data_IF_958309313736
#
_entry.id   IF_958309313736
#
_cell.length_a   1.000
_cell.length_b   1.000
_cell.length_c   1.000
_cell.angle_alpha   90.00
_cell.angle_beta   90.00
_cell.angle_gamma   90.00
#
_symmetry.space_group_name_H-M   'P 1'
#
loop_
_entity.id
_entity.type
_entity.pdbx_description
1 polymer ?
#
# COMPACT_ATOMS: atom_id res chain seq x y z
N UNK A 1 -9.42 13.78 39.71
CA UNK A 1 -9.70 13.97 38.45
C UNK A 1 -9.77 12.62 37.79
N UNK A 2 -8.99 11.79 37.75
CA UNK A 2 -9.12 10.58 37.52
C UNK A 2 -10.37 9.32 37.63
N UNK A 3 -10.95 9.49 38.75
CA UNK A 3 -12.64 8.99 39.28
C UNK A 3 -13.43 9.09 38.43
N UNK A 4 -13.19 10.91 38.15
CA UNK A 4 -14.80 11.08 37.20
C UNK A 4 -14.57 10.88 36.16
N UNK A 5 -13.53 10.50 34.95
CA UNK A 5 -13.04 10.33 34.11
C UNK A 5 -13.21 9.16 33.58
N UNK A 6 -13.27 7.83 34.93
CA UNK A 6 -13.41 6.70 34.98
C UNK A 6 -15.37 6.27 34.75
N UNK A 7 -15.95 6.86 35.95
CA UNK A 7 -17.22 6.72 35.66
C UNK A 7 -17.77 7.28 34.71
N UNK A 8 -17.67 8.46 33.92
CA UNK A 8 -18.08 9.10 32.95
C UNK A 8 -17.94 8.03 31.89
N UNK A 9 -16.55 7.36 31.46
CA UNK A 9 -16.70 6.96 30.25
C UNK A 9 -17.39 5.67 30.92
N UNK A 10 -17.58 4.95 31.91
CA UNK A 10 -18.16 3.63 32.47
C UNK A 10 -20.11 3.53 32.45
N UNK A 11 -20.36 5.16 32.16
CA UNK A 11 -21.84 5.55 31.60
C UNK A 11 -21.65 5.74 30.28
N UNK A 12 -20.73 6.22 29.73
CA UNK A 12 -21.37 5.95 28.12
C UNK A 12 -21.53 4.95 27.86
N UNK A 13 -20.43 3.53 27.83
CA UNK A 13 -20.37 2.96 27.66
C UNK A 13 -22.00 1.80 28.03
N UNK A 14 -22.72 2.17 29.19
CA UNK A 14 -23.86 1.52 29.76
C UNK A 14 -25.14 2.04 28.87
N UNK A 15 -25.15 2.85 28.34
CA UNK A 15 -26.04 4.03 27.94
C UNK A 15 -26.49 3.19 26.47
N UNK A 16 -27.83 2.89 26.56
CA UNK A 16 -28.39 2.14 25.17
C UNK A 16 -28.63 2.99 24.16
N UNK A 17 -28.63 3.95 24.21
CA UNK A 17 -28.69 5.04 23.41
C UNK A 17 -27.39 5.90 22.42
N UNK A 18 -26.61 4.98 22.89
CA UNK A 18 -24.65 5.77 22.28
C UNK A 18 -24.85 4.76 20.83
N UNK A 19 -26.05 4.03 20.09
CA UNK A 19 -25.79 3.81 19.07
C UNK A 19 -25.15 4.83 17.92
N UNK A 20 -24.11 4.01 17.76
CA UNK A 20 -23.29 4.38 16.37
C UNK A 20 -24.40 4.17 15.14
N UNK A 21 -24.50 5.40 14.39
CA UNK A 21 -25.47 5.31 13.63
C UNK A 21 -24.74 4.21 12.70
N UNK A 22 -26.01 3.10 12.17
CA UNK A 22 -25.50 2.07 11.38
C UNK A 22 -25.32 2.82 10.04
N UNK A 23 -24.26 2.45 9.25
CA UNK A 23 -24.16 2.57 8.13
C UNK A 23 -24.60 1.69 7.45
N UNK A 24 -25.35 2.52 6.42
CA UNK A 24 -26.08 1.58 5.25
C UNK A 24 -25.51 0.96 4.02
N UNK A 25 -24.31 0.16 4.27
CA UNK A 25 -23.32 -0.20 3.43
C UNK A 25 -24.18 -1.39 2.68
N UNK A 26 -23.99 -1.66 1.37
CA UNK A 26 -23.18 -0.33 0.60
C UNK A 26 -23.51 0.74 0.02
N UNK A 27 -24.51 1.06 -0.07
CA UNK A 27 -25.15 2.18 -0.19
C UNK A 27 -24.28 3.70 0.11
N UNK A 28 -23.95 3.81 0.96
CA UNK A 28 -23.23 4.49 1.82
C UNK A 28 -22.07 4.12 2.95
N UNK A 29 -21.14 4.44 2.66
CA UNK A 29 -19.52 4.16 3.06
C UNK A 29 -18.71 5.15 3.80
N UNK A 30 -18.35 4.63 4.85
CA UNK A 30 -17.61 5.51 5.61
C UNK A 30 -16.52 6.06 5.29
N UNK A 31 -15.59 7.29 5.63
CA UNK A 31 -14.49 7.82 4.89
C UNK A 31 -13.80 7.55 5.42
N UNK A 32 -13.22 6.66 4.75
CA UNK A 32 -11.57 6.26 5.07
C UNK A 32 -10.90 7.02 5.52
N UNK A 33 -10.30 7.00 6.70
CA UNK A 33 -9.31 7.67 7.21
C UNK A 33 -8.01 7.76 5.76
N UNK A 34 -7.29 8.95 5.75
CA UNK A 34 -6.27 9.47 5.08
C UNK A 34 -5.10 8.12 5.10
N UNK A 35 -4.21 7.88 5.97
CA UNK A 35 -3.75 7.25 6.21
C UNK A 35 -3.84 5.63 6.82
N UNK A 36 -5.30 5.17 6.19
CA UNK A 36 -5.26 3.72 6.25
C UNK A 36 -4.91 2.92 5.39
N UNK A 37 -4.60 1.44 6.00
CA UNK A 37 -3.87 0.38 5.04
C UNK A 37 -4.64 -0.18 4.70
N UNK A 38 -5.24 -0.05 3.59
CA UNK A 38 -5.80 -0.64 2.36
C UNK A 38 -4.95 -1.40 0.93
N UNK A 39 -4.99 -1.30 -0.14
CA UNK A 39 -3.95 -1.75 -1.06
C UNK A 39 -3.13 -1.43 -1.47
N UNK A 40 -1.80 -1.91 -1.62
CA UNK A 40 -0.22 -1.12 -1.96
C UNK A 40 -0.84 -0.74 -3.44
N UNK A 41 -0.09 0.17 -4.08
CA UNK A 41 0.04 1.13 -5.27
C UNK A 41 1.70 1.15 -5.67
N UNK A 42 1.82 0.79 -6.50
CA UNK A 42 3.39 0.78 -7.20
C UNK A 42 3.39 1.57 -7.97
N UNK A 43 4.31 2.46 -8.48
CA UNK A 43 4.51 3.33 -9.10
C UNK A 43 5.64 2.61 -10.01
N UNK A 44 5.24 2.23 -11.05
CA UNK A 44 6.48 1.19 -12.15
C UNK A 44 7.58 1.70 -13.01
N UNK A 45 7.34 3.25 -12.70
CA UNK A 45 8.72 3.93 -13.15
C UNK A 45 9.97 4.00 -12.13
N UNK A 46 9.35 4.37 -10.69
CA UNK A 46 9.95 4.90 -9.74
C UNK A 46 10.88 3.70 -9.25
N UNK A 47 9.66 2.49 -9.66
CA UNK A 47 11.23 0.53 -9.30
C UNK A 47 12.24 0.53 -9.71
N UNK A 48 13.19 0.24 -9.20
CA UNK A 48 14.19 -0.09 -9.49
C UNK A 48 14.48 -1.49 -9.71
N UNK A 49 13.27 -2.04 -9.11
CA UNK A 49 13.66 -3.38 -8.78
C UNK A 49 14.73 -4.36 -8.28
N UNK A 50 15.01 -3.57 -6.60
CA UNK A 50 16.22 -3.77 -6.04
C UNK A 50 15.66 -4.55 -4.79
N UNK A 51 14.99 -5.31 -4.93
CA UNK A 51 13.96 -6.34 -4.58
C UNK A 51 13.97 -6.52 -2.72
N UNK A 52 14.63 -5.04 -1.88
CA UNK A 52 14.55 -5.17 -0.65
C UNK A 52 12.84 -4.96 -0.11
N UNK A 53 11.77 -4.75 -0.84
CA UNK A 53 10.36 -5.07 -0.10
C UNK A 53 10.41 -6.39 -0.52
N UNK A 54 10.86 -7.36 -1.12
CA UNK A 54 10.50 -8.53 -1.25
C UNK A 54 10.85 -9.79 -0.09
N UNK A 55 12.13 -8.66 0.46
CA UNK A 55 13.37 -9.86 0.97
C UNK A 55 13.14 -9.54 2.27
N UNK A 56 12.17 -8.09 2.90
CA UNK A 56 11.80 -7.65 4.19
C UNK A 56 10.24 -8.29 3.83
N UNK A 57 9.65 -8.93 3.47
CA UNK A 57 8.16 -9.88 3.47
C UNK A 57 8.24 -10.35 4.29
N UNK A 58 7.61 -10.63 5.80
CA UNK A 58 7.49 -11.68 6.58
C UNK A 58 7.05 -12.93 6.10
N UNK A 59 5.64 -12.70 4.81
CA UNK A 59 4.87 -13.36 4.41
C UNK A 59 5.10 -14.00 3.16
N UNK A 60 6.26 -13.55 2.84
CA UNK A 60 7.32 -13.61 1.26
C UNK A 60 6.06 -13.62 0.15
N UNK A 61 5.22 -12.42 0.23
CA UNK A 61 4.30 -12.67 -0.50
C UNK A 61 3.87 -11.47 -1.54
N UNK A 62 5.48 -11.24 -1.92
CA UNK A 62 6.02 -10.13 -2.91
C UNK A 62 7.01 -10.75 -3.65
N UNK A 63 6.67 -11.05 -5.61
CA UNK A 63 7.29 -11.67 -6.01
C UNK A 63 8.08 -10.39 -7.02
N UNK A 64 9.14 -10.16 -6.99
CA UNK A 64 9.92 -9.35 -7.97
C UNK A 64 11.06 -10.33 -8.87
N UNK A 65 10.15 -10.00 -10.57
CA UNK A 65 11.84 -10.02 -11.63
C UNK A 65 11.85 -9.08 -12.32
N UNK A 66 13.48 -8.54 -12.60
CA UNK A 66 14.35 -7.79 -13.29
C UNK A 66 15.48 -8.31 -14.09
N UNK A 67 15.60 -7.30 -15.02
CA UNK A 67 16.81 -7.59 -15.69
C UNK A 67 17.58 -6.41 -15.49
N UNK A 68 18.89 -6.21 -16.05
CA UNK A 68 19.88 -5.18 -16.77
C UNK A 68 20.01 -4.85 -17.73
N UNK A 69 19.44 -3.57 -18.22
CA UNK A 69 19.71 -3.10 -19.56
C UNK A 69 20.96 -1.80 -19.69
N UNK A 70 21.84 -1.82 -20.77
CA UNK A 70 22.86 -1.02 -20.28
C UNK A 70 22.83 0.39 -21.81
N UNK A 71 22.60 1.22 -20.75
CA UNK A 71 22.21 2.27 -21.59
C UNK A 71 23.43 3.03 -22.36
N UNK A 72 23.22 3.35 -23.99
CA UNK A 72 24.12 4.21 -24.18
C UNK A 72 24.68 5.44 -23.50
N UNK A 73 26.61 5.69 -23.69
CA UNK A 73 26.65 6.60 -22.76
C UNK A 73 26.37 7.79 -23.46
N UNK A 74 25.80 8.83 -22.67
CA UNK A 74 25.60 10.34 -22.81
C UNK A 74 26.38 10.78 -23.06
N UNK A 75 27.90 10.29 -23.46
CA UNK A 75 28.77 11.48 -23.82
C UNK A 75 29.68 10.29 -24.65
N UNK A 76 30.06 10.76 -26.15
CA UNK A 76 31.06 10.05 -26.63
C UNK A 76 32.47 9.69 -25.96
N UNK A 77 32.49 8.30 -25.36
CA UNK A 77 34.20 8.10 -24.51
C UNK A 77 33.83 7.99 -23.50
N UNK A 78 32.30 8.11 -22.80
CA UNK A 78 31.37 7.80 -21.47
C UNK A 78 31.65 6.55 -21.06
N UNK A 79 31.49 5.95 -19.42
CA UNK A 79 31.30 4.62 -19.25
C UNK A 79 29.79 4.72 -19.28
N UNK A 80 29.58 3.39 -19.84
CA UNK A 80 28.44 2.82 -20.14
C UNK A 80 27.65 2.61 -18.76
N UNK A 81 26.12 2.59 -18.88
CA UNK A 81 25.77 2.67 -17.51
C UNK A 81 24.43 1.55 -17.80
N UNK A 82 24.31 1.13 -16.43
CA UNK A 82 23.22 -0.22 -16.44
C UNK A 82 21.92 0.48 -16.15
N UNK A 83 21.02 0.27 -16.49
CA UNK A 83 19.37 0.41 -15.61
C UNK A 83 18.61 -0.57 -15.37
N UNK A 84 18.18 -0.60 -13.97
CA UNK A 84 17.48 -2.08 -14.04
C UNK A 84 15.78 -1.55 -14.38
N UNK A 85 15.50 -2.85 -14.71
CA UNK A 85 14.34 -2.71 -15.35
C UNK A 85 13.32 -4.25 -14.79
N UNK A 86 12.15 -3.49 -14.88
CA UNK A 86 11.56 -4.12 -13.75
C UNK A 86 10.46 -4.83 -14.62
N UNK A 87 10.46 -6.46 -14.81
CA UNK A 87 9.73 -7.03 -15.26
C UNK A 87 8.47 -7.44 -14.77
N UNK A 88 8.72 -8.04 -13.70
CA UNK A 88 7.77 -8.89 -13.25
C UNK A 88 7.77 -7.98 -11.52
N UNK A 89 6.37 -7.57 -10.94
CA UNK A 89 6.28 -7.19 -9.70
C UNK A 89 4.76 -7.50 -9.63
N UNK A 90 4.33 -8.93 -8.43
CA UNK A 90 3.32 -9.39 -8.20
C UNK A 90 3.13 -9.50 -7.04
N UNK A 91 2.02 -8.64 -5.91
CA UNK A 91 1.75 -8.64 -4.58
C UNK A 91 0.05 -10.03 -4.20
N UNK A 92 1.07 -11.00 -3.23
CA UNK A 92 -0.12 -11.89 -3.13
C UNK A 92 -0.93 -11.78 -2.34
N UNK A 93 -2.12 -10.76 -2.29
CA UNK A 93 -3.35 -10.52 -0.99
C UNK A 93 -3.81 -11.32 -0.51
N UNK A 94 -3.94 -12.49 -0.50
CA UNK A 94 -4.21 -13.62 -0.25
C UNK A 94 -3.19 -14.37 0.89
N UNK A 95 -1.80 -14.11 1.02
CA UNK A 95 -0.59 -14.22 1.46
C UNK A 95 -0.57 -12.87 2.96
N UNK A 96 -1.12 -11.61 1.87
CA UNK A 96 -0.27 -10.36 2.85
C UNK A 96 -1.10 -10.36 3.99
N UNK A 97 -0.38 -10.26 5.20
CA UNK A 97 -0.49 -9.27 6.31
C UNK A 97 -0.68 -7.82 6.20
N UNK A 98 -0.61 -7.36 5.44
CA UNK A 98 -0.68 -5.08 5.13
C UNK A 98 0.01 -4.90 6.49
N UNK A 99 1.50 -5.64 7.06
CA UNK A 99 1.91 -4.84 8.06
C UNK A 99 2.65 -3.51 7.34
N UNK A 100 2.85 -3.48 6.05
CA UNK A 100 3.59 -2.01 5.50
C UNK A 100 4.73 -1.87 5.44
N UNK A 101 5.46 -2.86 6.12
CA UNK A 101 7.14 -2.50 5.86
C UNK A 101 7.84 -2.52 4.47
N UNK A 102 6.81 -2.99 3.21
CA UNK A 102 7.52 -3.31 2.11
C UNK A 102 7.20 -1.21 1.45
N UNK A 103 6.48 -0.85 1.99
CA UNK A 103 5.85 0.64 1.65
C UNK A 103 7.37 1.48 2.88
N UNK A 104 7.70 1.00 3.86
CA UNK A 104 8.30 1.80 4.45
C UNK A 104 9.87 1.65 3.97
N UNK A 105 10.15 0.18 3.69
CA UNK A 105 11.66 0.01 3.31
C UNK A 105 12.05 0.69 1.62
N UNK A 106 11.26 0.94 1.13
CA UNK A 106 11.22 1.17 -0.24
C UNK A 106 11.88 2.27 -0.52
N UNK A 107 13.56 2.61 -1.17
CA UNK A 107 14.59 3.79 -0.98
C UNK A 107 14.21 4.61 -2.14
N UNK A 108 13.15 4.54 -3.08
CA UNK A 108 12.87 5.32 -4.35
C UNK A 108 11.29 5.23 -4.16
N UNK A 109 10.51 5.37 -3.09
CA UNK A 109 9.27 5.75 -2.63
C UNK A 109 8.58 5.53 -3.92
N UNK A 110 8.74 4.14 -4.75
CA UNK A 110 7.80 3.24 -5.45
C UNK A 110 6.33 2.86 -4.73
N UNK A 111 6.34 2.68 -3.93
CA UNK A 111 4.90 1.53 -3.01
C UNK A 111 4.66 2.38 -2.07
N UNK A 112 3.29 2.56 -2.02
CA UNK A 112 2.03 3.63 -1.42
C UNK A 112 0.92 3.15 -1.19
N UNK A 113 0.17 3.25 0.18
CA UNK A 113 -0.95 3.28 0.19
C UNK A 113 -2.17 3.82 -0.15
N UNK A 114 -3.29 2.86 -0.87
CA UNK A 114 -4.36 3.22 -1.52
C UNK A 114 -5.50 3.02 -0.37
N UNK A 115 -6.36 3.96 -0.45
CA UNK A 115 -7.48 3.47 0.58
C UNK A 115 -8.12 2.43 0.28
N UNK A 116 -8.19 2.17 -0.63
CA UNK A 116 -8.98 1.21 -1.43
C UNK A 116 -8.90 -0.09 -0.63
N UNK A 117 -10.13 -0.87 -0.55
CA UNK A 117 -10.23 -1.98 0.45
C UNK A 117 -11.14 -3.26 -0.18
N UNK A 118 -11.71 -2.97 -1.29
CA UNK A 118 -12.89 -3.53 -1.66
C UNK A 118 -12.50 -4.35 -3.31
N UNK A 119 -11.46 -4.88 -3.32
CA UNK A 119 -11.09 -6.10 -3.96
C UNK A 119 -11.21 -7.36 -3.56
N UNK A 120 -11.78 -8.12 -2.97
CA UNK A 120 -11.83 -9.48 -2.69
C UNK A 120 -12.72 -10.21 -3.71
N UNK A 121 -11.87 -11.25 -4.21
CA UNK A 121 -12.24 -12.11 -5.79
C UNK A 121 -12.86 -13.30 -5.09
N UNK A 122 -12.59 -14.37 -5.93
CA UNK A 122 -13.85 -15.69 -5.87
C UNK A 122 -12.85 -16.20 -5.87
N UNK A 123 -11.94 -16.40 -6.43
CA UNK A 123 -10.25 -17.51 -6.66
C UNK A 123 -9.45 -16.60 -6.16
N UNK A 124 -8.70 -17.45 -5.26
CA UNK A 124 -7.32 -17.27 -4.46
C UNK A 124 -6.59 -16.44 -5.81
N UNK A 125 -6.39 -17.26 -6.92
CA UNK A 125 -5.37 -17.02 -8.32
C UNK A 125 -5.90 -15.46 -8.35
N UNK A 126 -6.89 -15.05 -8.45
CA UNK A 126 -7.04 -13.65 -8.93
C UNK A 126 -6.36 -12.58 -7.81
N UNK A 127 -6.32 -12.64 -6.75
CA UNK A 127 -5.62 -12.17 -5.91
C UNK A 127 -4.78 -11.92 -5.62
N UNK A 128 -3.78 -12.43 -6.81
CA UNK A 128 -2.54 -12.08 -6.97
C UNK A 128 -2.62 -10.93 -8.14
N UNK A 129 -2.29 -9.92 -7.31
CA UNK A 129 -2.32 -8.67 -8.10
C UNK A 129 -0.68 -8.20 -8.74
N UNK A 130 -1.18 -8.37 -10.09
CA UNK A 130 0.25 -8.35 -10.82
C UNK A 130 0.80 -6.48 -10.88
N UNK A 131 1.67 -6.30 -11.59
CA UNK A 131 2.04 -5.08 -11.80
C UNK A 131 1.34 -3.47 -12.46
N UNK A 132 0.69 -4.28 -13.32
CA UNK A 132 -0.14 -3.21 -14.29
C UNK A 132 -1.47 -2.93 -12.90
N UNK A 133 -1.99 -4.01 -12.70
CA UNK A 133 -3.42 -3.83 -11.95
C UNK A 133 -3.03 -2.82 -9.99
N UNK A 134 -1.49 -3.16 -10.02
CA UNK A 134 -0.83 -2.62 -8.79
C UNK A 134 -0.33 -0.88 -9.34
N UNK A 135 -0.22 -0.83 -10.35
CA UNK A 135 0.07 0.99 -10.91
C UNK A 135 -1.56 1.26 -11.54
N UNK A 136 -2.58 0.52 -11.13
CA UNK A 136 -3.99 1.48 -11.54
C UNK A 136 -4.15 1.91 -10.18
N UNK A 137 -3.86 1.20 -9.45
CA UNK A 137 -4.10 1.53 -7.48
C UNK A 137 -3.33 3.44 -7.59
N UNK A 138 -2.34 3.10 -8.31
CA UNK A 138 -1.49 4.64 -7.67
C UNK A 138 -2.93 5.78 -8.11
N UNK A 139 -3.60 5.57 -8.68
CA UNK A 139 -4.29 6.54 -9.91
C UNK A 139 -5.40 6.67 -8.09
N UNK A 140 -5.69 6.28 -7.21
CA UNK A 140 -6.52 6.43 -5.62
C UNK A 140 -5.79 6.60 -4.99
N UNK A 141 -4.09 6.78 -4.91
CA UNK A 141 -3.69 7.22 -3.65
C UNK A 141 -3.90 8.39 -3.80
N UNK A 142 -4.22 8.81 -2.13
CA UNK A 142 -4.62 10.25 -1.73
C UNK A 142 -3.19 10.87 -2.18
N UNK A 143 -3.48 12.55 -2.35
CA UNK A 143 -2.34 13.65 -2.35
C UNK A 143 -1.64 13.89 -0.89
N UNK A 144 -0.81 13.38 -0.54
CA UNK A 144 0.13 13.53 0.26
C UNK A 144 -0.24 15.08 1.15
N UNK A 145 -1.16 15.12 2.18
CA UNK A 145 -1.50 16.24 3.44
C UNK A 145 0.00 17.02 3.08
N UNK A 146 -0.13 18.38 3.03
CA UNK A 146 1.52 18.92 3.12
C UNK A 146 1.19 18.99 4.37
N UNK A 147 2.26 18.71 5.44
CA UNK A 147 2.21 18.75 6.66
C UNK A 147 2.22 20.42 6.58
N UNK A 148 1.29 20.86 7.46
CA UNK A 148 1.69 22.37 8.13
C UNK A 148 2.19 22.41 8.67
N UNK A 149 3.40 23.14 8.43
CA UNK A 149 4.79 23.61 9.44
C UNK A 149 4.63 24.44 10.65
#
# INVERSE_FOLDING_TARGET
IGIKIVIVNMLKTLSPFHSKPNVNYPFEKEKVAPRARGVIALDQEACTSCMLCARQCPDWCIYIEGHKELQPPSKPGGRQRSRAVLDRFDIDYALCMYCGICVEVCPFDALFWSPEYEYSEFNMGDMLHDKERLDDWLKTVPEAEGLES
#
